data_IF_435013262182
#
_entry.id   IF_435013262182
#
_cell.length_a   1.000
_cell.length_b   1.000
_cell.length_c   1.000
_cell.angle_alpha   90.00
_cell.angle_beta   90.00
_cell.angle_gamma   90.00
#
_symmetry.space_group_name_H-M   'P 1'
#
loop_
_entity.id
_entity.type
_entity.pdbx_description
1 polymer ?
#
# COMPACT_ATOMS: atom_id res chain seq x y z
N UNK A 1 -24.46 16.74 -5.34
CA UNK A 1 -23.64 16.40 -4.28
C UNK A 1 -22.94 14.50 -5.03
N UNK A 2 -21.23 14.86 -4.96
CA UNK A 2 -20.09 14.14 -5.34
C UNK A 2 -20.15 13.79 -4.49
N UNK A 3 -20.12 12.65 -3.96
CA UNK A 3 -18.64 12.30 -2.70
C UNK A 3 -17.60 11.13 -3.19
N UNK A 4 -16.63 12.00 -2.82
CA UNK A 4 -15.37 11.04 -3.33
C UNK A 4 -14.50 10.60 -2.41
N UNK A 5 -14.41 9.31 -1.89
CA UNK A 5 -14.17 8.63 -0.61
C UNK A 5 -13.95 7.21 -1.09
N UNK A 6 -13.25 7.02 -2.00
CA UNK A 6 -12.26 5.78 -2.49
C UNK A 6 -10.99 5.83 -3.20
N UNK A 7 -9.95 5.27 -2.63
CA UNK A 7 -8.91 5.83 -3.47
C UNK A 7 -8.05 7.11 -3.83
N UNK A 8 -8.55 8.65 -2.59
CA UNK A 8 -7.76 9.70 -3.24
C UNK A 8 -6.64 9.80 -2.86
N UNK A 9 -5.53 10.06 -3.37
CA UNK A 9 -4.36 10.29 -3.44
C UNK A 9 -4.03 11.61 -4.17
N UNK A 10 -3.02 11.94 -3.07
CA UNK A 10 -2.35 13.44 -3.83
C UNK A 10 -1.02 13.62 -3.56
N UNK A 11 -0.46 13.60 -4.32
CA UNK A 11 1.36 14.54 -4.69
C UNK A 11 1.73 16.28 -5.19
N UNK A 12 2.13 16.82 -3.88
CA UNK A 12 3.38 17.79 -4.15
C UNK A 12 4.02 18.11 -5.52
N UNK A 13 3.83 18.57 -6.22
CA UNK A 13 4.88 18.68 -7.59
C UNK A 13 5.18 20.16 -7.44
N UNK A 14 6.34 19.74 -7.53
CA UNK A 14 6.60 21.11 -7.52
C UNK A 14 7.18 22.44 -8.69
N UNK A 15 6.00 22.40 -9.68
CA UNK A 15 5.93 23.29 -10.83
C UNK A 15 6.33 24.59 -10.99
N UNK A 16 7.71 25.03 -11.69
CA UNK A 16 8.31 25.91 -11.36
C UNK A 16 8.66 26.82 -9.91
N UNK A 17 7.65 28.11 -9.86
CA UNK A 17 7.68 28.51 -8.35
C UNK A 17 6.19 28.53 -7.72
N UNK A 18 5.64 27.67 -7.99
CA UNK A 18 4.15 27.60 -7.98
C UNK A 18 4.21 26.26 -7.33
N UNK A 19 3.33 25.76 -6.21
CA UNK A 19 3.37 24.61 -5.55
C UNK A 19 1.90 24.69 -6.60
N UNK A 20 2.16 23.08 -7.13
CA UNK A 20 0.93 21.95 -7.56
C UNK A 20 0.81 20.87 -6.83
N UNK A 21 -0.43 20.50 -6.83
CA UNK A 21 -1.04 19.10 -6.63
C UNK A 21 -1.26 18.30 -7.72
N UNK A 22 -0.67 17.20 -7.83
CA UNK A 22 -1.25 15.79 -8.71
C UNK A 22 -1.84 15.23 -7.42
N UNK A 23 -3.29 14.83 -8.47
CA UNK A 23 -4.04 13.79 -7.72
C UNK A 23 -4.75 13.47 -7.99
N UNK A 24 -5.22 11.70 -8.00
CA UNK A 24 -6.03 11.08 -8.17
C UNK A 24 -7.50 10.65 -7.42
N UNK A 25 -8.51 10.15 -7.74
CA UNK A 25 -9.74 9.77 -7.17
C UNK A 25 -10.59 8.95 -7.96
N UNK A 26 -10.96 8.17 -7.05
CA UNK A 26 -12.48 7.39 -7.81
C UNK A 26 -13.66 8.50 -7.15
N UNK A 27 -14.62 8.26 -8.26
CA UNK A 27 -15.37 9.14 -7.80
C UNK A 27 -17.25 7.48 -7.40
N UNK A 28 -17.27 8.37 -6.48
CA UNK A 28 -18.28 7.38 -6.13
C UNK A 28 -19.74 6.78 -7.08
N UNK A 29 -19.88 7.69 -7.74
CA UNK A 29 -21.02 7.89 -8.38
C UNK A 29 -21.12 6.96 -9.48
N UNK A 30 -20.06 6.88 -10.53
CA UNK A 30 -19.89 5.77 -11.54
C UNK A 30 -18.74 5.24 -11.43
N UNK A 31 -18.14 4.79 -10.36
CA UNK A 31 -16.80 4.13 -9.94
C UNK A 31 -15.69 4.92 -11.31
N UNK A 32 -15.90 5.93 -11.61
CA UNK A 32 -15.34 6.83 -12.64
C UNK A 32 -13.43 7.24 -12.10
N UNK A 33 -12.43 6.88 -12.57
CA UNK A 33 -10.98 7.11 -12.16
C UNK A 33 -10.69 8.33 -12.61
N UNK A 34 -10.44 9.69 -11.90
CA UNK A 34 -10.21 10.61 -12.31
C UNK A 34 -8.85 11.10 -11.73
N UNK A 35 -7.83 11.76 -12.73
CA UNK A 35 -6.96 12.09 -12.15
C UNK A 35 -7.05 13.72 -13.08
N UNK A 36 -6.26 14.49 -11.87
CA UNK A 36 -5.81 15.93 -12.15
C UNK A 36 -4.64 16.42 -11.44
N UNK A 37 -4.63 17.82 -11.77
CA UNK A 37 -3.44 18.64 -11.21
C UNK A 37 -4.01 20.01 -10.60
N UNK A 38 -3.78 20.56 -9.46
CA UNK A 38 -4.69 21.71 -9.29
C UNK A 38 -3.05 22.69 -8.23
N UNK A 39 -3.66 23.92 -8.47
CA UNK A 39 -2.55 24.50 -7.23
C UNK A 39 -3.40 24.92 -5.86
N UNK A 40 -4.40 24.34 -5.69
CA UNK A 40 -5.00 23.76 -4.60
C UNK A 40 -5.58 25.98 -4.23
N UNK A 41 -6.02 26.48 -5.01
CA UNK A 41 -6.62 27.78 -5.11
C UNK A 41 -7.69 28.00 -6.18
N UNK A 42 -7.39 28.35 -7.16
CA UNK A 42 -7.78 28.73 -8.38
C UNK A 42 -7.87 28.41 -9.76
N UNK A 43 -6.62 27.21 -9.82
CA UNK A 43 -6.66 26.50 -10.96
C UNK A 43 -7.19 25.03 -10.81
N UNK A 44 -7.58 24.09 -11.39
CA UNK A 44 -7.89 23.14 -11.16
C UNK A 44 -8.19 22.67 -13.06
N UNK A 45 -7.34 21.51 -13.13
CA UNK A 45 -7.11 20.76 -14.27
C UNK A 45 -7.69 19.29 -13.77
N UNK A 46 -8.43 18.42 -14.83
CA UNK A 46 -9.15 17.16 -14.71
C UNK A 46 -9.19 16.43 -16.03
N UNK A 47 -9.13 14.83 -15.83
CA UNK A 47 -9.59 14.36 -16.69
C UNK A 47 -10.22 13.06 -16.28
N UNK A 48 -11.64 12.60 -16.89
CA UNK A 48 -11.93 11.30 -16.51
C UNK A 48 -11.42 9.91 -17.64
N UNK A 49 -10.94 8.95 -16.41
CA UNK A 49 -10.40 7.86 -17.43
C UNK A 49 -11.42 7.10 -18.03
N UNK A 50 -11.47 7.36 -19.33
CA UNK A 50 -11.88 6.54 -20.52
C UNK A 50 -11.10 5.41 -20.62
N UNK A 51 -11.93 4.25 -20.94
CA UNK A 51 -11.15 2.94 -21.80
C UNK A 51 -10.01 3.38 -22.65
N UNK A 52 -10.57 4.23 -23.26
CA UNK A 52 -9.50 4.64 -24.76
C UNK A 52 -8.62 5.83 -24.18
N UNK A 53 -8.61 6.61 -23.30
CA UNK A 53 -7.28 7.58 -22.81
C UNK A 53 -6.74 6.51 -21.78
N UNK A 54 -7.11 5.66 -20.89
CA UNK A 54 -6.15 4.69 -20.00
C UNK A 54 -5.45 4.09 -21.62
N UNK A 55 -5.79 3.56 -22.48
CA UNK A 55 -4.69 2.92 -23.53
C UNK A 55 -3.29 3.58 -23.81
N UNK A 56 -4.15 5.01 -24.37
CA UNK A 56 -3.24 6.25 -24.42
C UNK A 56 -2.39 6.22 -23.37
N UNK A 57 -2.83 6.46 -21.70
CA UNK A 57 -1.77 6.79 -20.88
C UNK A 57 -1.12 5.68 -20.53
N UNK A 58 -0.91 4.54 -20.73
CA UNK A 58 -0.48 3.45 -20.15
C UNK A 58 0.17 2.44 -21.37
N UNK A 59 -0.21 2.38 -22.67
CA UNK A 59 -0.29 1.63 -23.72
C UNK A 59 -1.42 0.67 -23.36
N UNK A 60 -1.14 -0.06 -24.00
CA UNK A 60 -1.52 -1.56 -24.31
C UNK A 60 -1.33 -2.63 -22.99
N UNK A 61 -1.54 -1.43 -21.99
CA UNK A 61 -1.58 -1.82 -20.48
C UNK A 61 -3.05 -2.83 -20.14
N UNK A 62 -3.50 -4.20 -19.53
CA UNK A 62 -4.71 -4.38 -19.11
C UNK A 62 -5.61 -3.88 -18.22
N UNK A 63 -6.22 -3.23 -18.46
CA UNK A 63 -7.36 -2.60 -17.27
C UNK A 63 -7.50 -2.89 -16.14
N UNK A 64 -7.26 -4.10 -15.81
CA UNK A 64 -6.84 -4.19 -14.41
C UNK A 64 -5.48 -3.97 -14.05
N UNK A 65 -4.65 -3.82 -14.63
CA UNK A 65 -2.99 -3.03 -14.40
C UNK A 65 -2.91 -1.71 -14.71
N UNK A 66 -4.20 -0.58 -14.87
CA UNK A 66 -4.24 0.51 -14.56
C UNK A 66 -4.02 1.15 -13.59
N UNK A 67 -4.99 0.62 -13.08
CA UNK A 67 -4.69 0.95 -11.28
C UNK A 67 -3.59 1.06 -10.66
N UNK A 68 -3.03 -0.26 -10.67
CA UNK A 68 -1.79 -0.81 -10.44
C UNK A 68 -0.55 0.21 -10.68
N UNK A 69 -0.27 0.32 -12.42
CA UNK A 69 0.43 1.41 -12.19
C UNK A 69 0.57 2.67 -12.02
N UNK A 70 -0.79 3.22 -12.05
CA UNK A 70 -1.05 4.26 -11.39
C UNK A 70 -0.43 4.49 -9.71
N UNK A 71 -1.09 3.88 -8.84
CA UNK A 71 -0.24 3.48 -8.29
C UNK A 71 0.91 3.46 -7.33
N UNK A 72 1.70 2.98 -8.26
CA UNK A 72 3.03 2.77 -8.41
C UNK A 72 3.85 3.72 -9.45
N UNK A 73 3.06 4.86 -9.92
CA UNK A 73 3.92 6.20 -10.40
C UNK A 73 3.27 7.39 -9.07
N UNK A 74 2.74 6.62 -8.28
CA UNK A 74 2.29 7.97 -7.16
C UNK A 74 3.45 7.36 -6.12
N UNK A 75 3.08 6.11 -5.50
CA UNK A 75 4.45 5.50 -4.59
C UNK A 75 5.89 6.09 -5.17
N UNK A 76 6.25 6.22 -6.62
CA UNK A 76 7.61 6.28 -6.74
C UNK A 76 7.53 8.16 -7.34
N UNK A 77 6.69 8.84 -7.08
CA UNK A 77 6.74 10.26 -7.73
C UNK A 77 6.79 10.69 -8.77
N UNK A 78 6.67 9.68 -9.74
CA UNK A 78 6.80 9.63 -11.12
C UNK A 78 5.76 10.71 -12.03
N UNK A 79 5.58 11.48 -11.86
CA UNK A 79 4.94 12.17 -12.58
C UNK A 79 5.77 13.70 -13.09
N UNK A 80 5.06 14.35 -14.48
CA UNK A 80 5.65 15.34 -14.86
C UNK A 80 4.34 16.52 -15.14
N UNK A 81 4.26 17.68 -15.07
CA UNK A 81 3.20 18.70 -14.84
C UNK A 81 4.27 19.31 -16.58
N UNK A 82 3.23 19.48 -17.89
CA UNK A 82 4.05 19.88 -18.69
C UNK A 82 2.62 21.05 -19.32
N UNK A 83 2.82 22.02 -18.86
CA UNK A 83 2.15 23.12 -19.34
C UNK A 83 2.62 23.80 -21.21
N UNK A 84 1.49 23.85 -21.85
CA UNK A 84 1.94 23.83 -23.39
C UNK A 84 0.61 24.80 -24.07
N UNK A 85 0.73 26.08 -24.36
CA UNK A 85 -0.38 26.73 -25.12
C UNK A 85 -1.55 27.14 -24.39
N UNK A 86 -0.85 27.10 -23.01
CA UNK A 86 -2.35 27.51 -22.43
C UNK A 86 -3.04 26.04 -21.80
N UNK A 87 -2.62 24.86 -22.10
CA UNK A 87 -3.09 23.31 -21.65
C UNK A 87 -2.44 22.63 -20.21
N UNK A 88 -2.54 22.10 -19.65
CA UNK A 88 -1.74 21.53 -18.82
C UNK A 88 -1.66 20.32 -19.09
N UNK A 89 -0.69 19.18 -19.41
CA UNK A 89 -0.69 18.51 -19.47
C UNK A 89 -0.01 17.37 -18.29
N UNK A 90 -0.48 16.05 -17.79
CA UNK A 90 0.11 15.42 -17.01
C UNK A 90 0.75 14.11 -17.72
N UNK A 91 1.90 14.02 -17.90
CA UNK A 91 2.63 12.36 -17.94
C UNK A 91 3.24 11.50 -17.11
N UNK A 92 2.90 10.47 -17.05
CA UNK A 92 3.33 8.97 -16.08
C UNK A 92 4.58 8.48 -16.82
N UNK A 93 5.49 8.76 -15.69
CA UNK A 93 6.77 8.53 -16.24
C UNK A 93 6.93 6.50 -15.64
N UNK A 94 6.09 6.18 -16.01
CA UNK A 94 5.93 4.89 -15.73
C UNK A 94 6.18 3.69 -16.85
N UNK A 95 6.24 4.20 -18.08
CA UNK A 95 6.14 3.52 -19.39
C UNK A 95 5.26 4.10 -20.34
N UNK A 96 4.84 5.09 -20.06
CA UNK A 96 4.02 5.67 -21.01
C UNK A 96 5.05 6.94 -22.15
N UNK A 97 4.47 7.01 -23.22
CA UNK A 97 5.62 7.86 -23.54
C UNK A 97 5.27 9.33 -24.05
N UNK A 98 3.42 9.75 -24.10
CA UNK A 98 3.22 10.67 -24.14
C UNK A 98 2.51 11.12 -23.33
N UNK A 99 2.54 12.75 -23.09
CA UNK A 99 1.82 13.94 -22.18
C UNK A 99 0.18 13.78 -22.86
N UNK A 100 -0.59 13.36 -21.33
CA UNK A 100 -1.90 13.72 -21.43
C UNK A 100 -2.57 15.14 -21.31
N UNK A 101 -3.72 15.61 -22.34
CA UNK A 101 -4.05 16.77 -21.81
C UNK A 101 -5.69 16.99 -20.66
N UNK A 102 -5.28 17.40 -20.30
CA UNK A 102 -6.19 17.83 -19.02
C UNK A 102 -7.07 18.65 -19.11
N UNK A 103 -8.45 18.81 -19.17
CA UNK A 103 -9.44 19.78 -19.26
C UNK A 103 -9.47 20.81 -18.08
N UNK A 104 -9.69 21.99 -18.69
CA UNK A 104 -9.88 23.16 -17.57
C UNK A 104 -11.25 23.37 -17.16
N UNK A 105 -11.09 23.17 -15.78
CA UNK A 105 -12.07 22.87 -14.52
C UNK A 105 -12.33 24.30 -13.50
N UNK A 106 -11.46 25.30 -14.02
CA UNK A 106 -10.95 26.14 -12.91
C UNK A 106 -12.31 26.55 -12.61
N UNK A 107 -13.32 27.16 -13.30
CA UNK A 107 -14.85 27.37 -12.80
C UNK A 107 -15.41 26.54 -11.37
N UNK A 108 -15.09 25.31 -11.38
CA UNK A 108 -15.65 24.45 -10.25
C UNK A 108 -14.25 24.15 -8.76
N UNK A 109 -13.16 25.22 -9.03
CA UNK A 109 -11.97 24.19 -8.59
C UNK A 109 -12.31 24.20 -7.02
N UNK A 110 -13.24 25.65 -6.74
CA UNK A 110 -13.16 25.82 -5.25
C UNK A 110 -14.13 24.42 -4.37
N UNK A 111 -14.74 24.69 -5.05
CA UNK A 111 -15.96 23.61 -4.66
C UNK A 111 -15.56 21.76 -4.26
N UNK A 112 -14.39 21.61 -5.99
CA UNK A 112 -13.71 19.99 -5.88
C UNK A 112 -12.47 20.13 -4.94
N UNK A 113 -11.77 21.40 -4.57
CA UNK A 113 -10.29 21.53 -3.95
C UNK A 113 -10.83 21.26 -2.73
N UNK A 114 -12.43 22.24 -2.10
CA UNK A 114 -12.54 21.38 -0.76
C UNK A 114 -12.93 20.14 -0.45
N UNK A 115 -13.79 19.57 -1.38
CA UNK A 115 -14.05 17.94 -1.09
C UNK A 115 -12.48 17.13 -1.54
N UNK A 116 -11.86 17.46 -2.22
CA UNK A 116 -10.27 17.06 -2.14
C UNK A 116 -9.31 16.70 -0.81
N UNK A 117 -9.72 18.01 -0.18
CA UNK A 117 -9.05 18.44 0.99
C UNK A 117 -10.10 17.90 2.46
N UNK A 118 -11.23 17.47 2.25
CA UNK A 118 -12.45 16.73 2.72
C UNK A 118 -11.77 15.40 2.53
N UNK A 119 -11.57 15.03 2.20
CA UNK A 119 -11.01 14.07 1.49
C UNK A 119 -9.59 13.03 2.09
N UNK A 120 -8.92 14.32 1.56
CA UNK A 120 -7.26 13.82 2.49
C UNK A 120 -7.28 13.61 3.84
N UNK A 121 -8.22 14.73 4.73
CA UNK A 121 -8.57 14.63 5.96
C UNK A 121 -8.86 13.98 6.85
N UNK A 122 -9.89 12.82 6.01
CA UNK A 122 -10.40 11.70 6.44
C UNK A 122 -9.66 10.59 5.92
N UNK A 123 -8.58 10.59 5.23
CA UNK A 123 -7.95 9.61 4.31
C UNK A 123 -6.82 9.45 5.69
N UNK A 124 -6.40 10.74 6.59
CA UNK A 124 -5.07 10.89 7.44
C UNK A 124 -5.94 10.53 8.82
N UNK A 125 -6.54 10.88 8.70
CA UNK A 125 -7.99 10.43 10.27
C UNK A 125 -7.70 8.88 10.22
N UNK A 126 -8.18 8.31 8.95
CA UNK A 126 -7.98 6.60 9.23
C UNK A 126 -6.85 6.31 9.47
N UNK A 127 -5.53 6.33 8.39
CA UNK A 127 -4.22 6.18 8.84
C UNK A 127 -4.23 6.10 9.81
N UNK A 128 -4.35 7.40 10.52
CA UNK A 128 -3.71 7.57 12.03
C UNK A 128 -4.01 6.34 13.01
N UNK A 129 -5.71 6.28 13.16
CA UNK A 129 -6.08 5.39 13.64
C UNK A 129 -5.59 3.94 13.40
N UNK A 130 -5.27 3.12 11.91
CA UNK A 130 -4.77 1.90 11.12
C UNK A 130 -3.54 2.26 12.20
N UNK A 131 -2.54 2.80 12.19
CA UNK A 131 -1.09 3.01 12.59
C UNK A 131 -1.19 3.11 14.10
N UNK A 132 -2.05 3.25 14.92
CA UNK A 132 -2.18 3.06 16.28
C UNK A 132 -2.80 1.91 16.68
N UNK A 133 -3.74 1.67 16.06
CA UNK A 133 -4.36 0.19 16.70
C UNK A 133 -2.90 -0.90 16.19
N UNK A 134 -2.22 -0.56 14.74
CA UNK A 134 -1.12 -1.83 14.82
C UNK A 134 0.11 -1.68 15.85
N UNK A 135 0.44 -0.52 16.11
CA UNK A 135 1.50 -0.15 17.36
C UNK A 135 0.78 -0.77 18.64
N UNK A 136 -0.70 -0.31 19.07
CA UNK A 136 -1.16 -1.17 20.53
C UNK A 136 -0.75 -2.45 20.14
N UNK A 137 -1.35 -3.25 18.93
CA UNK A 137 -0.90 -4.88 18.50
C UNK A 137 0.54 -5.27 18.73
N UNK A 138 1.04 -4.63 17.98
CA UNK A 138 2.56 -4.73 18.38
C UNK A 138 3.30 -4.76 19.50
N UNK A 139 3.15 -3.85 20.46
CA UNK A 139 3.16 -3.91 22.11
C UNK A 139 2.57 -4.15 22.61
N UNK A 140 1.72 -5.00 22.17
CA UNK A 140 1.34 -6.05 23.30
C UNK A 140 1.76 -7.31 22.92
N UNK A 141 2.35 -7.73 21.68
CA UNK A 141 2.90 -9.17 21.41
C UNK A 141 4.77 -8.84 21.74
N UNK A 142 4.99 -7.64 21.96
CA UNK A 142 6.32 -7.70 22.39
C UNK A 142 6.40 -7.91 24.15
N UNK A 143 5.44 -7.50 25.12
CA UNK A 143 4.94 -7.45 26.40
C UNK A 143 5.71 -8.90 27.34
N UNK A 144 4.94 -9.85 26.51
CA UNK A 144 5.53 -11.40 26.45
C UNK A 144 6.98 -11.56 26.78
N UNK A 145 7.72 -10.57 25.68
CA UNK A 145 9.11 -10.70 25.89
C UNK A 145 9.91 -9.95 26.75
N UNK A 146 9.61 -8.98 27.40
CA UNK A 146 10.07 -8.21 28.61
C UNK A 146 9.64 -8.32 29.95
N UNK A 147 8.94 -9.38 29.81
CA UNK A 147 8.83 -10.18 30.61
C UNK A 147 9.50 -11.95 31.28
N UNK A 148 10.19 -11.64 29.92
CA UNK A 148 11.04 -12.89 30.06
C UNK A 148 12.74 -12.60 30.09
N UNK A 149 12.83 -11.63 29.95
CA UNK A 149 14.31 -10.81 29.86
C UNK A 149 14.67 -10.31 31.37
N UNK A 150 13.63 -9.75 32.08
CA UNK A 150 14.51 -9.67 33.73
C UNK A 150 14.00 -11.07 33.98
N UNK A 151 15.34 -11.65 34.27
CA UNK A 151 15.96 -13.11 34.85
C UNK A 151 15.33 -13.08 36.56
N UNK A 152 15.94 -14.38 36.75
CA UNK A 152 14.61 -15.96 37.25
C UNK A 152 15.07 -15.83 38.59
N UNK A 153 13.51 -15.55 38.98
CA UNK A 153 13.52 -16.44 40.52
C UNK A 153 12.13 -16.63 40.79
N UNK A 154 11.82 -18.17 41.27
CA UNK A 154 10.91 -18.85 42.29
C UNK A 154 9.45 -19.04 41.92
N UNK A 155 9.12 -20.01 40.72
CA UNK A 155 8.85 -21.05 40.51
C UNK A 155 8.70 -21.91 40.62
N UNK A 156 9.63 -22.67 41.27
CA UNK A 156 10.28 -23.88 41.12
C UNK A 156 8.69 -25.02 41.16
N UNK A 157 8.34 -24.92 39.95
CA UNK A 157 7.61 -26.41 40.00
C UNK A 157 8.58 -27.46 39.76
N UNK A 158 8.18 -28.42 41.03
CA UNK A 158 8.98 -29.63 41.21
C UNK A 158 9.00 -30.00 39.61
N UNK A 159 9.88 -30.71 39.17
CA UNK A 159 9.20 -31.57 37.66
C UNK A 159 8.71 -32.76 37.85
N UNK A 160 7.71 -33.28 37.08
CA UNK A 160 6.99 -34.37 37.27
C UNK A 160 8.24 -35.26 37.45
N UNK A 161 8.24 -36.58 38.59
CA UNK A 161 8.41 -37.75 38.87
C UNK A 161 8.64 -38.47 37.28
N UNK A 162 9.36 -38.15 36.24
CA UNK A 162 9.40 -39.24 35.08
C UNK A 162 9.95 -40.46 35.34
N UNK A 163 8.91 -41.60 35.78
CA UNK A 163 8.84 -42.81 36.39
C UNK A 163 9.25 -43.67 35.42
N UNK A 164 10.68 -43.72 34.46
CA UNK A 164 10.97 -44.46 33.50
C UNK A 164 10.48 -45.76 33.82
N UNK A 165 9.38 -46.54 33.68
CA UNK A 165 8.91 -47.70 33.93
C UNK A 165 9.49 -48.73 32.87
N UNK A 166 9.97 -48.42 32.01
CA UNK A 166 11.28 -49.15 30.96
C UNK A 166 12.31 -49.52 31.47
N UNK A 167 12.79 -49.01 32.52
CA UNK A 167 14.05 -49.79 33.00
C UNK A 167 13.55 -50.88 34.38
N UNK A 168 12.13 -51.33 34.74
CA UNK A 168 11.94 -52.23 35.80
C UNK A 168 11.33 -54.01 34.89
N UNK A 169 11.65 -53.45 33.27
CA UNK A 169 11.47 -54.54 33.20
C UNK A 169 11.79 -55.08 31.61
N UNK A 170 13.40 -55.74 31.32
CA UNK A 170 13.58 -56.03 30.35
C UNK A 170 13.09 -56.59 29.29
N UNK A 171 12.45 -57.46 29.38
CA UNK A 171 11.42 -58.32 28.58
C UNK A 171 10.90 -57.97 27.78
N UNK A 172 10.18 -56.48 27.81
CA UNK A 172 9.25 -55.94 27.16
C UNK A 172 10.03 -54.81 26.26
N UNK A 173 11.29 -54.90 25.68
CA UNK A 173 12.14 -53.92 24.80
C UNK A 173 11.24 -54.07 23.37
N UNK A 174 10.81 -53.57 22.99
CA UNK A 174 10.13 -53.14 21.55
C UNK A 174 11.29 -52.82 20.47
N UNK A 175 11.22 -54.37 20.00
CA UNK A 175 12.91 -54.06 18.79
C UNK A 175 12.21 -52.46 18.14
N UNK A 176 13.58 -51.80 18.19
CA UNK A 176 13.45 -50.69 16.86
C UNK A 176 13.98 -51.45 15.55
N UNK A 177 13.47 -50.91 14.65
CA UNK A 177 13.09 -51.29 13.56
C UNK A 177 14.67 -50.24 12.95
N UNK A 178 15.72 -50.74 12.37
CA UNK A 178 16.79 -50.20 11.83
C UNK A 178 16.34 -49.35 10.73
N UNK A 179 16.71 -48.13 11.24
CA UNK A 179 16.20 -47.03 10.28
C UNK A 179 18.12 -46.99 8.97
N UNK A 180 18.16 -48.04 8.43
CA UNK A 180 19.31 -48.07 7.66
C UNK A 180 19.36 -47.03 6.64
N UNK A 181 20.19 -45.82 6.81
CA UNK A 181 20.02 -44.69 5.92
C UNK A 181 21.40 -44.79 4.78
N UNK A 182 20.62 -45.50 4.11
CA UNK A 182 22.26 -45.93 3.06
C UNK A 182 22.26 -44.23 2.57
N UNK A 183 23.49 -43.69 2.46
CA UNK A 183 23.93 -42.95 1.75
C UNK A 183 24.73 -43.51 0.47
N UNK A 184 24.47 -43.40 -0.68
CA UNK A 184 25.10 -44.07 -2.29
C UNK A 184 26.02 -42.94 -2.40
N UNK A 185 27.59 -43.81 -2.25
CA UNK A 185 28.78 -42.84 -3.02
C UNK A 185 28.88 -43.26 -3.98
N UNK A 186 28.91 -41.79 -4.44
CA UNK A 186 29.39 -42.08 -5.98
C UNK A 186 30.78 -41.55 -6.34
N UNK A 187 31.19 -41.99 -6.48
CA UNK A 187 32.39 -41.42 -6.82
C UNK A 187 33.48 -42.59 -7.73
N UNK A 188 32.91 -42.36 -9.00
CA UNK A 188 34.34 -42.69 -9.99
C UNK A 188 33.50 -41.90 -11.41
#
# INVERSE_FOLDING_TARGET
MTALQQNFRCHPYHYKSAPWFVFGTTRTTDDSVVLGATDAIDALHEIVLTKENKRALLGNVPDNQVESNWNEAFAKDRFEIIERQGRVNIRLNSGASQPIALDDRSGQARTVVAELFAAAVARIHRLNEDVSKKTEEAARALEPIRLGITSPRSKAKKPPKAVNESLVNPGQRKRKKATGVQFDDDSD
#
